data_IF_852106882094
#
_entry.id   IF_852106882094
#
_cell.length_a   1.000
_cell.length_b   1.000
_cell.length_c   1.000
_cell.angle_alpha   90.00
_cell.angle_beta   90.00
_cell.angle_gamma   90.00
#
_symmetry.space_group_name_H-M   'P 1'
#
loop_
_entity.id
_entity.type
_entity.pdbx_description
1 polymer ?
#
# COMPACT_ATOMS: atom_id res chain seq x y z
N UNK A 1 40.39 -3.67 6.26
CA UNK A 1 39.33 -2.57 5.86
C UNK A 1 38.62 -3.25 4.09
N UNK A 2 39.05 -3.99 3.46
CA UNK A 2 38.64 -4.32 1.94
C UNK A 2 37.70 -5.70 2.28
N UNK A 3 38.38 -6.18 2.88
CA UNK A 3 37.41 -7.37 3.22
C UNK A 3 35.68 -7.36 3.71
N UNK A 4 35.78 -6.24 4.76
CA UNK A 4 34.73 -6.22 5.43
C UNK A 4 33.41 -4.99 4.35
N UNK A 5 33.83 -4.73 3.45
CA UNK A 5 33.06 -3.77 2.39
C UNK A 5 32.75 -4.99 1.18
N UNK A 6 33.58 -5.63 0.84
CA UNK A 6 33.44 -7.04 0.33
C UNK A 6 32.35 -7.78 0.48
N UNK A 7 32.32 -8.18 1.43
CA UNK A 7 31.25 -8.96 1.94
C UNK A 7 30.05 -8.35 2.63
N UNK A 8 29.73 -7.21 2.99
CA UNK A 8 28.82 -5.96 3.00
C UNK A 8 28.37 -5.94 1.17
N UNK A 9 28.59 -5.71 0.61
CA UNK A 9 28.28 -5.61 -1.17
C UNK A 9 27.18 -7.14 -1.35
N UNK A 10 28.22 -7.92 -0.63
CA UNK A 10 27.62 -9.37 -0.90
C UNK A 10 26.44 -9.63 -0.39
N UNK A 11 26.17 -9.16 0.62
CA UNK A 11 24.88 -9.16 1.72
C UNK A 11 23.85 -8.99 1.16
N UNK A 12 24.22 -7.12 1.21
CA UNK A 12 23.00 -6.42 0.28
C UNK A 12 22.52 -6.53 -1.13
N UNK A 13 23.82 -7.70 -2.17
CA UNK A 13 23.10 -7.85 -3.37
C UNK A 13 22.40 -9.32 -3.23
N UNK A 14 22.39 -10.51 -2.18
CA UNK A 14 21.65 -11.19 -1.88
C UNK A 14 20.48 -11.16 -0.88
N UNK A 15 19.91 -9.51 -0.47
CA UNK A 15 19.20 -9.37 -0.25
C UNK A 15 18.29 -8.72 -1.29
N UNK A 16 18.90 -8.28 -2.11
CA UNK A 16 18.19 -7.30 -3.46
C UNK A 16 17.85 -8.58 -4.30
N UNK A 17 18.43 -9.87 -4.05
CA UNK A 17 18.36 -10.74 -5.27
C UNK A 17 16.55 -12.31 -4.39
N UNK A 18 16.49 -11.39 -3.54
CA UNK A 18 15.47 -12.05 -2.38
C UNK A 18 14.21 -11.20 -2.58
N UNK A 19 13.66 -10.72 -4.30
CA UNK A 19 12.87 -10.89 -5.37
C UNK A 19 12.41 -12.18 -5.27
N UNK A 20 11.37 -12.60 -4.64
CA UNK A 20 10.88 -13.94 -4.99
C UNK A 20 10.34 -13.95 -6.19
N UNK A 21 10.85 -14.60 -7.06
CA UNK A 21 10.47 -14.57 -8.19
C UNK A 21 8.53 -15.33 -8.08
N UNK A 22 8.19 -14.03 -8.34
CA UNK A 22 6.30 -14.49 -8.40
C UNK A 22 5.66 -15.75 -7.48
N UNK A 23 6.08 -15.73 -6.30
CA UNK A 23 5.13 -17.17 -5.50
C UNK A 23 3.97 -16.83 -6.20
N UNK A 24 3.93 -18.02 -7.12
CA UNK A 24 2.56 -18.58 -7.88
C UNK A 24 1.53 -18.90 -6.96
N UNK A 25 0.43 -17.90 -6.55
CA UNK A 25 -0.54 -18.24 -5.92
C UNK A 25 -1.20 -19.46 -5.83
N UNK A 26 -1.14 -20.52 -4.45
CA UNK A 26 -1.91 -21.15 -4.90
C UNK A 26 -3.58 -21.35 -5.30
N UNK A 27 -3.93 -21.84 -5.98
CA UNK A 27 -5.26 -21.51 -6.85
C UNK A 27 -6.67 -21.60 -5.70
N UNK A 28 -6.98 -20.23 -5.04
CA UNK A 28 -7.92 -20.48 -4.16
C UNK A 28 -9.22 -21.82 -4.09
N UNK A 29 -9.34 -22.25 -2.95
CA UNK A 29 -10.10 -22.97 -3.02
C UNK A 29 -11.75 -22.85 -3.41
N UNK A 30 -12.47 -23.92 -3.88
CA UNK A 30 -13.30 -24.00 -4.83
C UNK A 30 -14.82 -23.24 -4.22
N UNK A 31 -14.92 -22.71 -2.39
CA UNK A 31 -15.69 -22.31 -1.30
C UNK A 31 -15.43 -20.77 -1.26
N UNK A 32 -14.16 -20.59 -2.17
CA UNK A 32 -13.32 -19.11 -1.87
C UNK A 32 -14.90 -17.99 -1.78
N UNK A 33 -14.79 -16.99 -1.14
CA UNK A 33 -15.56 -15.74 -1.05
C UNK A 33 -15.04 -14.45 -0.46
N UNK A 34 -15.59 -13.54 -1.07
CA UNK A 34 -14.98 -12.39 -0.69
C UNK A 34 -15.77 -11.33 0.35
N UNK A 35 -16.43 -12.01 1.09
CA UNK A 35 -17.18 -11.54 2.05
C UNK A 35 -16.64 -10.80 3.27
N UNK A 36 -15.31 -10.96 3.93
CA UNK A 36 -14.79 -10.54 4.67
C UNK A 36 -14.64 -8.89 3.94
N UNK A 37 -13.55 -9.48 2.91
CA UNK A 37 -12.98 -7.78 2.10
C UNK A 37 -14.44 -7.08 1.92
N UNK A 38 -15.51 -7.26 1.56
CA UNK A 38 -16.84 -6.66 1.81
C UNK A 38 -17.25 -5.96 2.52
N UNK A 39 -17.17 -6.64 3.89
CA UNK A 39 -17.43 -6.12 4.90
C UNK A 39 -16.84 -5.25 5.56
N UNK A 40 -15.37 -5.34 5.55
CA UNK A 40 -14.72 -4.13 5.01
C UNK A 40 -14.71 -2.85 4.53
N UNK A 41 -14.84 -3.31 3.29
CA UNK A 41 -14.84 -2.02 2.06
C UNK A 41 -15.86 -1.05 2.64
N UNK A 42 -17.36 -1.67 2.28
CA UNK A 42 -18.31 -1.24 3.09
C UNK A 42 -17.91 0.09 4.40
N UNK A 43 -17.30 -0.37 5.16
CA UNK A 43 -17.26 0.60 5.97
C UNK A 43 -16.18 1.65 5.97
N UNK A 44 -15.23 1.63 4.60
CA UNK A 44 -14.90 2.91 4.42
C UNK A 44 -15.34 3.85 2.80
N UNK A 45 -16.80 2.72 2.47
CA UNK A 45 -16.96 3.31 1.08
C UNK A 45 -18.88 2.45 1.47
N UNK A 46 -19.72 3.28 2.10
CA UNK A 46 -20.85 2.64 2.12
C UNK A 46 -21.64 2.53 1.16
N UNK A 47 -22.51 1.41 0.67
CA UNK A 47 -23.42 1.18 -0.87
C UNK A 47 -22.92 1.35 -1.84
N UNK A 48 -21.21 0.78 -2.09
CA UNK A 48 -20.39 0.53 -3.45
C UNK A 48 -20.78 -1.18 -3.62
N UNK A 49 -20.72 -1.68 -4.38
CA UNK A 49 -20.52 -3.03 -4.71
C UNK A 49 -19.33 -3.68 -5.50
N UNK A 50 -18.49 -2.92 -5.01
CA UNK A 50 -16.85 -2.81 -5.77
C UNK A 50 -16.07 -3.65 -5.74
N UNK A 51 -16.32 -4.58 -4.88
CA UNK A 51 -15.72 -5.81 -4.33
C UNK A 51 -17.12 -6.89 -4.67
N UNK A 52 -15.96 -7.81 -5.85
CA UNK A 52 -16.70 -8.85 -6.25
C UNK A 52 -17.12 -9.75 -5.32
N UNK A 53 -17.94 -11.13 -5.33
CA UNK A 53 -18.62 -11.78 -4.49
C UNK A 53 -17.58 -13.21 -4.33
N UNK A 54 -16.46 -13.46 -5.70
CA UNK A 54 -15.12 -14.62 -5.25
C UNK A 54 -14.38 -13.78 -6.00
N UNK A 55 -13.61 -14.31 -6.09
CA UNK A 55 -12.13 -14.24 -5.88
C UNK A 55 -11.69 -13.89 -7.66
N UNK A 56 -11.21 -12.67 -7.82
CA UNK A 56 -11.09 -12.47 -9.75
C UNK A 56 -9.40 -12.55 -9.88
N UNK A 57 -9.28 -12.56 -11.34
CA UNK A 57 -8.03 -12.50 -11.62
C UNK A 57 -7.34 -11.11 -11.34
N UNK A 58 -6.35 -10.95 -10.96
CA UNK A 58 -5.65 -9.38 -10.22
C UNK A 58 -4.27 -9.32 -11.87
N UNK A 59 -5.02 -9.33 -12.60
CA UNK A 59 -3.69 -9.00 -13.79
C UNK A 59 -3.99 -7.33 -14.17
N UNK A 60 -5.28 -7.43 -14.13
CA UNK A 60 -5.22 -5.78 -14.21
C UNK A 60 -5.39 -4.76 -13.32
N UNK A 61 -5.04 -5.04 -12.03
CA UNK A 61 -4.37 -4.32 -10.78
C UNK A 61 -2.94 -3.87 -11.15
N UNK A 62 -2.68 -2.43 -10.69
CA UNK A 62 -1.50 -2.37 -11.08
C UNK A 62 -0.64 -1.70 -9.50
N UNK A 63 -1.38 -1.35 -8.21
CA UNK A 63 -0.34 -1.33 -7.48
C UNK A 63 -0.54 -2.76 -6.51
N UNK A 64 -1.53 -3.66 -6.42
CA UNK A 64 -1.58 -4.68 -5.69
C UNK A 64 -0.59 -5.61 -6.42
N UNK A 65 -0.18 -6.94 -5.06
CA UNK A 65 0.44 -7.90 -5.53
C UNK A 65 0.34 -8.81 -4.53
N UNK A 66 0.17 -9.98 -4.93
CA UNK A 66 0.80 -10.74 -6.28
C UNK A 66 -0.18 -10.70 -7.08
N UNK A 67 0.04 -10.44 -9.00
CA UNK A 67 -1.10 -10.60 -9.82
C UNK A 67 -1.97 -11.95 -9.76
N UNK A 68 -2.27 -12.54 -8.87
CA UNK A 68 -3.12 -13.91 -8.47
C UNK A 68 -4.75 -12.97 -8.41
N UNK A 69 -5.61 -14.48 -8.04
CA UNK A 69 -6.82 -14.23 -8.02
C UNK A 69 -6.87 -13.31 -6.49
N UNK A 70 -7.64 -12.34 -6.33
CA UNK A 70 -7.59 -11.55 -5.41
C UNK A 70 -9.16 -10.74 -5.20
N UNK A 71 -9.90 -10.30 -4.54
CA UNK A 71 -10.91 -9.90 -4.02
C UNK A 71 -10.95 -8.37 -4.19
N UNK A 72 -9.55 -7.65 -4.61
CA UNK A 72 -10.11 -6.23 -5.18
C UNK A 72 -10.32 -6.28 -6.53
N UNK A 73 -11.23 -5.40 -7.03
CA UNK A 73 -11.44 -5.03 -8.34
C UNK A 73 -10.33 -3.87 -8.89
N UNK A 74 -10.52 -3.79 -10.18
CA UNK A 74 -9.38 -2.66 -10.33
C UNK A 74 -10.11 -0.98 -10.18
N UNK A 75 -11.37 -1.25 -10.05
CA UNK A 75 -12.24 0.34 -9.84
C UNK A 75 -11.70 0.17 -8.11
N UNK A 76 -12.11 -0.79 -6.97
CA UNK A 76 -11.45 -0.67 -5.46
C UNK A 76 -10.01 -0.52 -5.47
N UNK A 77 -9.38 -0.48 -6.41
CA UNK A 77 -7.92 -0.48 -6.17
C UNK A 77 -7.20 1.30 -7.00
N UNK A 78 -8.17 2.04 -7.74
CA UNK A 78 -8.20 3.02 -8.39
C UNK A 78 -8.52 3.92 -7.26
N UNK A 79 -10.24 3.29 -6.44
CA UNK A 79 -10.51 4.46 -5.75
C UNK A 79 -9.38 4.50 -4.01
N UNK A 80 -8.50 3.33 -3.69
CA UNK A 80 -7.67 3.36 -2.77
C UNK A 80 -6.58 4.00 -3.47
N UNK A 81 -6.27 4.25 -4.46
CA UNK A 81 -4.70 4.75 -4.87
C UNK A 81 -5.31 6.65 -4.63
N UNK A 82 -6.29 6.46 -5.34
CA UNK A 82 -7.09 8.01 -5.38
C UNK A 82 -6.73 8.81 -3.45
N UNK A 83 -7.22 7.86 -2.34
CA UNK A 83 -7.70 8.03 -1.08
C UNK A 83 -6.50 8.27 -0.78
N UNK A 84 -5.30 7.27 -0.82
CA UNK A 84 -4.08 7.17 -0.18
C UNK A 84 -3.16 8.01 -0.36
N UNK A 85 -3.30 8.63 -1.94
CA UNK A 85 -2.60 10.05 -2.40
C UNK A 85 -3.39 11.43 -1.24
N UNK A 86 -4.57 11.37 -1.55
CA UNK A 86 -5.04 12.47 -0.39
C UNK A 86 -4.77 12.55 0.94
N UNK A 87 -4.87 11.67 1.35
CA UNK A 87 -4.57 10.98 2.69
C UNK A 87 -3.11 12.06 3.14
N UNK A 88 -2.16 10.78 2.65
CA UNK A 88 -0.50 11.35 2.66
C UNK A 88 -0.69 12.91 2.07
N UNK A 89 -1.15 13.90 1.44
CA UNK A 89 -1.35 15.24 1.20
C UNK A 89 -1.88 15.61 2.19
N UNK A 90 -3.08 15.35 3.03
CA UNK A 90 -3.57 16.05 3.92
C UNK A 90 -2.45 15.64 4.98
N UNK A 91 -2.16 14.79 5.31
CA UNK A 91 -0.97 14.33 6.85
C UNK A 91 0.31 15.47 6.42
N UNK A 92 0.43 15.58 4.90
CA UNK A 92 2.18 16.26 5.45
C UNK A 92 1.54 17.87 5.20
N UNK A 93 0.61 18.44 4.81
CA UNK A 93 -0.15 19.61 4.77
C UNK A 93 -0.38 20.32 6.24
N UNK A 94 -1.06 18.89 7.38
CA UNK A 94 -1.09 19.32 8.29
C UNK A 94 -0.17 19.25 9.05
N UNK A 95 0.87 18.26 9.07
CA UNK A 95 1.91 18.25 9.91
C UNK A 95 2.99 19.67 9.76
N UNK A 96 2.99 20.02 8.31
CA UNK A 96 3.42 21.32 7.69
C UNK A 96 3.24 22.53 8.47
N UNK A 97 1.66 22.61 8.66
CA UNK A 97 1.12 23.88 9.13
C UNK A 97 1.65 23.94 10.87
N UNK A 98 1.46 22.41 11.43
CA UNK A 98 1.57 23.05 12.79
C UNK A 98 2.87 23.16 12.90
N UNK A 99 3.88 22.77 12.37
CA UNK A 99 5.62 22.74 12.41
C UNK A 99 5.64 24.19 11.75
N UNK A 100 5.04 24.87 10.77
CA UNK A 100 5.23 26.39 10.94
C UNK A 100 4.40 27.46 11.87
N UNK A 101 3.86 26.68 12.54
CA UNK A 101 3.23 27.53 13.53
C UNK A 101 3.97 27.48 14.74
N UNK A 102 4.21 26.39 15.16
CA UNK A 102 5.89 26.83 15.91
C UNK A 102 6.63 27.52 15.95
N UNK A 103 7.48 27.25 14.68
CA UNK A 103 8.52 27.97 13.83
C UNK A 103 8.37 29.65 14.24
N UNK A 104 7.13 29.78 13.92
CA UNK A 104 6.93 31.48 13.93
C UNK A 104 6.63 31.82 15.21
N UNK A 105 5.67 30.96 16.12
CA UNK A 105 5.92 31.57 17.55
C UNK A 105 7.20 31.49 18.47
N UNK A 106 7.91 30.69 18.08
CA UNK A 106 9.62 30.57 18.60
C UNK A 106 10.19 32.12 17.94
N UNK A 107 10.29 31.85 16.78
CA UNK A 107 10.69 33.18 16.04
C UNK A 107 10.43 34.69 16.95
N UNK A 108 9.45 34.71 17.44
CA UNK A 108 8.31 35.81 17.88
C UNK A 108 9.02 35.94 18.93
N UNK A 109 9.20 34.97 19.82
CA UNK A 109 10.36 35.31 21.56
C UNK A 109 11.39 36.07 21.03
N UNK A 110 12.16 35.74 20.15
CA UNK A 110 13.55 36.42 20.05
C UNK A 110 13.59 37.60 18.94
N UNK A 111 12.70 37.91 18.64
CA UNK A 111 12.51 39.48 17.65
C UNK A 111 12.26 40.47 19.01
#
# INVERSE_FOLDING_TARGET
MAGTVRTACLVVAMLLSLDCPGQAQPPPPPDATCHQVRSFFQRLQPGLKWVPETPVPGSDLQVCLPKGPTCCSRKMEEKYQLTARLNMEQLLQSASMELKFLIIQNAAVFQ
#
